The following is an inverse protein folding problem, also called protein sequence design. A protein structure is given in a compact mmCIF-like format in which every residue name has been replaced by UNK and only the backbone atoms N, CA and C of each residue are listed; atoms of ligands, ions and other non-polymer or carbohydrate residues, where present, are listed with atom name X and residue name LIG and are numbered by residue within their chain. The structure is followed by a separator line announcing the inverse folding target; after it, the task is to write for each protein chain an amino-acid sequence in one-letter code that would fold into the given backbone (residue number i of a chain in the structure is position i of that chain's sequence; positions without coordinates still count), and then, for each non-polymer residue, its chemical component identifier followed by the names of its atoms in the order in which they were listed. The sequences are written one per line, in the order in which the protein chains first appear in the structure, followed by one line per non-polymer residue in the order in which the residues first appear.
data_IF_674463450932
#
_entry.id   IF_674463450932
#
_cell.length_a   1.000
_cell.length_b   1.000
_cell.length_c   1.000
_cell.angle_alpha   90.00
_cell.angle_beta   90.00
_cell.angle_gamma   90.00
#
_symmetry.space_group_name_H-M   'P 1'
#
loop_
_entity.id
_entity.type
_entity.pdbx_description
1 polymer ?
#
# COMPACT_ATOMS: atom_id res chain seq x y z
N UNK A 1 -6.67 -15.13 -10.86
CA UNK A 1 -5.98 -13.76 -10.45
C UNK A 1 -4.33 -14.43 -11.16
N UNK A 2 -4.02 -13.61 -12.17
CA UNK A 2 -2.94 -13.88 -13.46
C UNK A 2 -1.98 -12.82 -12.51
N UNK A 3 -0.71 -13.24 -12.23
CA UNK A 3 0.41 -12.72 -11.87
C UNK A 3 1.77 -12.69 -13.17
N UNK A 4 2.03 -11.96 -13.43
CA UNK A 4 2.92 -12.01 -14.41
C UNK A 4 4.38 -11.06 -14.02
N UNK A 5 5.78 -11.38 -14.05
CA UNK A 5 6.82 -10.84 -13.43
C UNK A 5 7.50 -11.17 -14.21
N UNK A 6 8.40 -10.25 -14.58
CA UNK A 6 9.92 -9.96 -15.54
C UNK A 6 10.91 -11.18 -15.11
N UNK A 7 11.75 -10.40 -14.53
CA UNK A 7 12.74 -10.66 -14.11
C UNK A 7 12.94 -11.20 -12.56
N UNK A 8 13.50 -11.76 -11.93
CA UNK A 8 13.97 -11.97 -10.51
C UNK A 8 15.63 -11.96 -10.20
N UNK A 9 16.03 -10.87 -9.15
CA UNK A 9 17.56 -10.31 -9.15
C UNK A 9 17.29 -10.68 -7.55
N UNK A 10 18.60 -11.14 -7.00
CA UNK A 10 19.43 -11.22 -5.59
C UNK A 10 20.44 -10.06 -5.60
N UNK A 11 19.58 -9.32 -5.04
CA UNK A 11 20.37 -7.63 -4.17
C UNK A 11 21.50 -7.91 -3.32
N UNK A 12 22.22 -6.81 -3.01
CA UNK A 12 23.02 -6.95 -1.92
C UNK A 12 21.98 -7.02 -0.11
N UNK A 13 22.78 -7.36 0.59
CA UNK A 13 21.81 -7.30 2.45
C UNK A 13 20.07 -8.23 2.21
N UNK A 14 20.43 -9.23 1.42
CA UNK A 14 19.80 -10.34 1.51
C UNK A 14 18.22 -9.44 0.80
N UNK A 15 18.48 -9.20 0.04
CA UNK A 15 17.22 -8.14 -1.21
C UNK A 15 16.89 -8.83 -2.05
N UNK A 16 15.91 -9.07 -2.50
CA UNK A 16 15.28 -9.79 -3.59
C UNK A 16 14.22 -8.60 -4.23
N UNK A 17 14.95 -8.80 -5.55
CA UNK A 17 14.27 -7.55 -6.96
C UNK A 17 13.68 -8.42 -8.03
N UNK A 18 12.32 -7.69 -7.80
CA UNK A 18 11.49 -8.64 -9.61
C UNK A 18 11.35 -6.92 -9.84
N UNK A 19 11.18 -7.01 -10.98
CA UNK A 19 10.89 -6.16 -12.38
C UNK A 19 9.92 -6.48 -13.21
N UNK A 20 9.61 -6.00 -13.05
CA UNK A 20 8.13 -5.60 -14.16
C UNK A 20 6.92 -6.58 -13.69
N UNK A 21 6.44 -5.74 -12.52
CA UNK A 21 5.66 -7.13 -11.99
C UNK A 21 4.16 -7.01 -12.39
N UNK A 22 3.48 -7.27 -12.83
CA UNK A 22 1.88 -7.22 -12.96
C UNK A 22 1.02 -8.10 -12.72
N UNK A 23 -0.24 -7.38 -12.35
CA UNK A 23 -1.40 -8.48 -11.17
C UNK A 23 -2.38 -7.96 -11.49
N UNK A 24 -2.96 -9.10 -12.56
CA UNK A 24 -4.45 -9.13 -13.38
C UNK A 24 -5.33 -9.45 -12.37
N UNK A 25 -6.71 -8.53 -12.26
CA UNK A 25 -8.45 -8.46 -11.82
C UNK A 25 -8.59 -10.07 -12.15
N UNK A 26 -10.03 -10.21 -11.72
CA UNK A 26 -10.81 -11.14 -11.87
C UNK A 26 -11.16 -11.60 -13.10
N UNK A 27 -11.00 -10.07 -13.75
CA UNK A 27 -11.83 -10.40 -15.06
C UNK A 27 -10.55 -9.99 -16.37
N UNK A 28 -9.25 -9.65 -16.02
CA UNK A 28 -8.64 -9.65 -16.89
C UNK A 28 -8.27 -8.47 -16.83
N UNK A 29 -8.15 -7.82 -16.54
CA UNK A 29 -7.73 -6.09 -16.78
C UNK A 29 -6.68 -6.07 -15.45
N UNK A 30 -5.78 -5.00 -15.97
CA UNK A 30 -4.37 -4.79 -15.12
C UNK A 30 -4.63 -3.83 -14.09
N UNK A 31 -4.54 -4.61 -12.95
CA UNK A 31 -5.18 -3.87 -11.53
C UNK A 31 -3.99 -3.14 -10.93
N UNK A 32 -2.45 -4.08 -10.78
CA UNK A 32 -1.61 -3.54 -10.38
C UNK A 32 -0.30 -3.74 -11.30
N UNK A 33 0.76 -2.57 -11.21
CA UNK A 33 1.76 -3.03 -12.35
C UNK A 33 2.80 -2.15 -11.33
N UNK A 34 3.90 -2.55 -10.79
CA UNK A 34 4.85 -2.03 -10.76
C UNK A 34 6.67 -2.43 -11.63
N UNK A 35 7.33 -1.05 -11.98
CA UNK A 35 8.32 -1.27 -12.21
C UNK A 35 9.87 -2.28 -11.83
N UNK A 36 9.38 -2.10 -10.20
CA UNK A 36 10.51 -2.75 -9.71
C UNK A 36 9.22 -3.10 -8.21
N UNK A 37 9.44 -4.42 -7.42
CA UNK A 37 9.35 -4.78 -6.47
C UNK A 37 10.55 -5.21 -5.87
N UNK A 38 11.04 -4.34 -4.46
CA UNK A 38 12.20 -4.95 -3.93
C UNK A 38 11.88 -5.27 -2.40
N UNK A 39 11.81 -6.28 -1.84
CA UNK A 39 11.53 -6.72 -0.21
C UNK A 39 13.26 -7.52 0.03
N UNK A 40 13.39 -6.82 1.41
CA UNK A 40 14.77 -7.28 2.36
C UNK A 40 13.84 -8.36 2.83
N UNK A 41 14.40 -9.19 3.16
CA UNK A 41 14.49 -10.54 4.13
C UNK A 41 15.15 -10.55 5.37
N UNK A 42 14.50 -10.90 6.43
CA UNK A 42 15.10 -11.37 7.45
C UNK A 42 15.79 -13.11 7.45
N UNK A 43 16.47 -13.49 7.60
CA UNK A 43 16.45 -15.08 7.90
C UNK A 43 16.53 -15.52 8.65
N UNK A 44 16.43 -14.61 10.15
CA UNK A 44 16.58 -15.43 11.11
C UNK A 44 15.26 -16.23 11.33
N UNK A 45 13.82 -15.79 11.03
CA UNK A 45 12.94 -16.38 10.83
C UNK A 45 12.37 -17.85 9.91
N UNK A 46 13.67 -18.27 8.98
CA UNK A 46 13.23 -18.92 7.87
C UNK A 46 13.78 -20.08 8.69
N UNK A 47 14.24 -20.39 9.58
CA UNK A 47 14.48 -21.98 10.70
C UNK A 47 12.96 -22.32 11.17
N UNK A 48 12.39 -21.22 11.25
CA UNK A 48 10.98 -21.75 11.69
C UNK A 48 10.03 -21.85 10.31
N UNK A 49 10.63 -21.73 9.61
CA UNK A 49 9.54 -21.83 8.41
C UNK A 49 8.57 -20.63 8.07
N UNK A 50 9.31 -19.36 8.43
CA UNK A 50 8.52 -18.02 8.72
C UNK A 50 9.40 -17.01 7.26
N UNK A 51 8.84 -16.69 6.90
CA UNK A 51 9.18 -15.24 6.00
C UNK A 51 8.85 -14.09 6.42
N UNK A 52 10.01 -13.56 7.45
CA UNK A 52 9.67 -11.82 6.99
C UNK A 52 10.71 -11.02 6.14
N UNK A 53 9.80 -9.62 6.05
CA UNK A 53 10.09 -8.78 5.24
C UNK A 53 10.29 -7.91 5.95
N UNK A 54 11.48 -7.14 6.38
CA UNK A 54 11.67 -6.04 7.42
C UNK A 54 11.36 -4.58 6.41
N UNK A 55 11.61 -4.95 4.82
CA UNK A 55 11.15 -3.42 4.22
C UNK A 55 10.71 -3.69 2.77
N UNK A 56 9.88 -3.58 2.51
CA UNK A 56 9.73 -4.06 1.04
C UNK A 56 9.26 -2.23 0.30
N UNK A 57 9.76 -2.09 -1.28
CA UNK A 57 10.25 -1.11 -1.81
C UNK A 57 9.36 -1.07 -3.25
N UNK A 58 8.50 -0.46 -3.39
CA UNK A 58 7.66 -0.19 -4.64
C UNK A 58 8.39 1.33 -5.80
N UNK A 59 8.55 0.63 -6.69
CA UNK A 59 9.08 1.28 -7.56
C UNK A 59 8.22 1.55 -9.12
N UNK A 60 7.52 3.39 -9.17
CA UNK A 60 6.60 3.37 -10.44
C UNK A 60 5.39 2.33 -10.63
N UNK A 61 4.68 2.54 -9.28
CA UNK A 61 3.51 1.81 -8.75
C UNK A 61 2.92 2.34 -9.49
N UNK A 62 1.71 1.57 -10.54
CA UNK A 62 0.67 2.04 -11.13
C UNK A 62 -0.55 0.91 -10.59
N UNK A 63 -1.83 1.62 -10.29
CA UNK A 63 -2.52 0.86 -9.52
C UNK A 63 -4.03 1.51 -10.08
N UNK A 64 -5.22 0.63 -10.53
CA UNK A 64 -6.51 0.86 -11.16
C UNK A 64 -7.23 0.30 -10.06
N UNK A 65 -7.97 0.67 -9.31
CA UNK A 65 -8.28 -0.30 -8.25
C UNK A 65 -9.78 0.70 -8.07
N UNK A 66 -11.35 -0.35 -8.02
CA UNK A 66 -12.40 -0.07 -8.75
C UNK A 66 -13.28 -1.22 -8.04
N UNK A 67 -14.43 -0.11 -7.67
CA UNK A 67 -15.80 -0.91 -7.17
C UNK A 67 -17.10 -0.81 -8.03
N UNK A 68 -17.72 -1.50 -8.18
CA UNK A 68 -19.15 -1.35 -8.90
C UNK A 68 -20.08 -0.42 -8.18
N UNK A 69 -20.08 -0.33 -7.35
CA UNK A 69 -20.88 0.65 -6.29
C UNK A 69 -20.45 0.29 -4.65
N UNK A 70 -21.34 1.17 -3.75
CA UNK A 70 -21.35 1.70 -2.40
C UNK A 70 -20.94 0.10 -1.65
N UNK A 71 -21.59 -1.16 -1.81
CA UNK A 71 -21.68 -1.96 -1.06
C UNK A 71 -20.88 -3.42 -2.11
N UNK A 72 -20.54 -3.39 -3.59
CA UNK A 72 -19.91 -4.29 -4.17
C UNK A 72 -18.09 -4.37 -3.50
N UNK A 73 -17.61 -5.34 -3.45
CA UNK A 73 -15.82 -5.47 -3.22
C UNK A 73 -15.29 -4.45 -4.36
N UNK A 74 -13.88 -4.34 -3.63
CA UNK A 74 -13.07 -3.57 -4.74
C UNK A 74 -12.36 -4.75 -5.65
N UNK A 75 -12.31 -4.62 -6.77
CA UNK A 75 -11.54 -5.39 -7.70
C UNK A 75 -10.15 -5.93 -6.85
N UNK A 76 -9.95 -5.43 -5.76
CA UNK A 76 -8.21 -6.07 -4.93
C UNK A 76 -8.69 -6.86 -3.99
N UNK A 77 -10.28 -7.04 -3.45
CA UNK A 77 -10.25 -7.37 -2.05
C UNK A 77 -10.05 -8.65 -2.08
N UNK A 78 -9.93 -9.51 -2.98
CA UNK A 78 -9.38 -11.28 -3.26
C UNK A 78 -7.69 -11.13 -2.90
N UNK A 79 -6.89 -10.22 -2.97
CA UNK A 79 -5.58 -10.02 -2.75
C UNK A 79 -5.85 -9.50 -1.51
N UNK A 80 -6.36 -8.91 -0.39
CA UNK A 80 -6.38 -8.19 0.69
C UNK A 80 -7.11 -9.42 1.53
N UNK A 81 -8.24 -10.36 0.91
CA UNK A 81 -8.16 -11.58 1.54
C UNK A 81 -7.75 -12.63 1.79
N UNK A 82 -6.65 -12.81 0.44
CA UNK A 82 -5.50 -13.96 0.68
C UNK A 82 -4.59 -13.05 1.19
N UNK A 83 -4.30 -12.09 1.48
CA UNK A 83 -3.22 -11.76 2.89
C UNK A 83 -3.64 -11.88 4.43
N UNK A 84 -4.62 -11.87 4.58
CA UNK A 84 -5.76 -11.65 5.68
C UNK A 84 -6.04 -13.14 6.19
N UNK A 85 -5.86 -13.95 5.30
CA UNK A 85 -6.30 -15.63 5.27
C UNK A 85 -5.15 -16.03 6.27
N UNK A 86 -5.73 -16.91 7.70
CA UNK A 86 -4.56 -17.71 8.53
C UNK A 86 -4.90 -18.85 7.94
N UNK A 87 -5.32 -19.31 6.95
CA UNK A 87 -5.61 -20.78 6.34
C UNK A 87 -4.76 -21.19 6.14
N UNK A 88 -4.03 -22.02 7.14
CA UNK A 88 -2.55 -23.00 7.52
C UNK A 88 -2.39 -24.15 6.88
N UNK A 89 -3.80 -24.63 6.05
CA UNK A 89 -4.12 -26.41 5.83
C UNK A 89 -3.64 -26.58 4.43
N UNK A 90 -3.29 -25.38 3.51
CA UNK A 90 -2.70 -25.56 1.96
C UNK A 90 -1.16 -24.81 2.30
N UNK A 91 0.36 -25.15 2.44
CA UNK A 91 0.71 -24.23 2.11
C UNK A 91 1.86 -23.97 3.57
N UNK A 92 3.17 -23.82 2.96
CA UNK A 92 4.02 -23.02 4.24
C UNK A 92 3.30 -21.63 4.56
N UNK A 93 3.01 -21.78 5.89
CA UNK A 93 2.65 -20.32 6.32
C UNK A 93 3.48 -19.16 5.93
N UNK A 94 2.89 -18.36 5.09
CA UNK A 94 3.46 -17.47 4.69
C UNK A 94 3.32 -15.84 5.84
N UNK A 95 3.96 -16.10 7.08
CA UNK A 95 4.21 -14.87 8.25
C UNK A 95 4.28 -13.58 7.38
N UNK A 96 3.86 -13.35 6.26
CA UNK A 96 4.43 -12.12 6.18
C UNK A 96 4.24 -10.74 6.80
N UNK A 97 5.25 -10.18 7.63
CA UNK A 97 5.72 -9.10 8.66
C UNK A 97 6.05 -8.35 7.31
N UNK A 98 5.94 -7.26 6.95
CA UNK A 98 6.65 -6.20 6.77
C UNK A 98 6.54 -4.44 7.77
N UNK A 99 7.91 -4.63 7.90
CA UNK A 99 8.20 -3.83 9.02
C UNK A 99 8.26 -2.01 8.37
N UNK A 100 8.74 -2.21 6.94
CA UNK A 100 8.38 -1.02 6.62
C UNK A 100 8.22 -0.85 4.64
N UNK A 101 6.89 0.41 4.39
CA UNK A 101 6.74 0.15 3.02
C UNK A 101 7.31 1.63 2.71
N UNK A 102 7.90 1.26 1.54
CA UNK A 102 8.63 2.93 0.69
C UNK A 102 7.83 2.63 -0.91
N UNK A 103 7.14 3.41 -0.96
CA UNK A 103 6.37 4.00 -2.08
C UNK A 103 7.56 5.59 -3.24
N UNK A 104 7.95 4.63 -4.20
CA UNK A 104 8.40 5.38 -5.23
C UNK A 104 7.77 5.96 -6.80
N UNK A 105 7.81 7.32 -6.98
CA UNK A 105 7.04 7.27 -8.34
C UNK A 105 5.72 6.49 -8.77
N UNK A 106 4.66 6.48 -7.63
CA UNK A 106 3.40 5.63 -7.93
C UNK A 106 2.59 6.61 -8.46
N UNK A 107 1.32 5.94 -8.99
CA UNK A 107 0.07 6.52 -9.79
C UNK A 107 -0.73 5.51 -8.92
N UNK A 108 -1.68 5.99 -8.30
CA UNK A 108 -3.44 5.18 -7.83
C UNK A 108 -4.50 5.78 -8.67
N UNK A 109 -5.60 5.32 -9.58
CA UNK A 109 -6.68 5.60 -9.85
C UNK A 109 -7.44 4.64 -8.77
N UNK A 110 -8.62 5.15 -8.24
CA UNK A 110 -9.86 5.20 -7.65
C UNK A 110 -11.23 5.15 -8.15
N UNK A 111 -11.76 4.15 -8.51
CA UNK A 111 -13.20 4.76 -9.06
C UNK A 111 -14.67 4.02 -8.40
N UNK A 112 -15.83 4.45 -7.97
CA UNK A 112 -16.44 3.92 -7.79
C UNK A 112 -17.23 4.43 -8.97
N UNK A 113 -18.20 3.07 -9.83
CA UNK A 113 -18.12 3.24 -11.27
C UNK A 113 -20.21 3.68 -11.28
N UNK A 114 -20.82 3.55 -10.20
CA UNK A 114 -22.25 3.84 -10.00
C UNK A 114 -22.45 5.45 -9.88
N UNK A 115 -21.25 6.32 -9.58
CA UNK A 115 -21.30 7.40 -10.17
C UNK A 115 -20.57 8.24 -10.87
N UNK A 116 -21.03 9.23 -11.54
CA UNK A 116 -20.48 10.16 -12.52
C UNK A 116 -19.27 10.76 -11.89
N UNK A 117 -17.77 11.18 -12.50
CA UNK A 117 -16.73 11.71 -11.95
C UNK A 117 -17.08 13.40 -12.28
N UNK A 118 -16.79 14.23 -11.32
CA UNK A 118 -16.82 15.84 -11.63
C UNK A 118 -15.07 15.99 -12.20
N UNK A 119 -15.28 16.69 -13.37
CA UNK A 119 -13.68 17.09 -13.39
C UNK A 119 -13.47 18.44 -12.44
N UNK A 120 -12.51 18.77 -12.02
CA UNK A 120 -11.86 19.24 -11.25
C UNK A 120 -12.44 20.00 -9.89
N UNK A 121 -13.08 18.53 -9.15
CA UNK A 121 -13.35 19.02 -8.36
C UNK A 121 -12.89 17.18 -7.28
N UNK A 122 -12.52 17.20 -6.14
CA UNK A 122 -11.96 16.36 -5.03
C UNK A 122 -12.96 16.05 -4.50
N UNK A 123 -13.36 14.21 -5.14
CA UNK A 123 -13.99 12.95 -4.88
C UNK A 123 -13.22 11.91 -4.06
N UNK A 124 -13.78 11.70 -2.69
CA UNK A 124 -13.03 10.08 -2.29
C UNK A 124 -13.50 9.57 -3.44
N UNK A 125 -14.61 9.52 -4.27
CA UNK A 125 -14.80 8.05 -5.02
C UNK A 125 -14.52 8.15 -6.01
N UNK A 126 -13.69 9.35 -6.93
CA UNK A 126 -12.89 9.36 -7.60
C UNK A 126 -11.50 9.89 -7.29
N UNK A 127 -10.45 9.18 -7.56
CA UNK A 127 -9.61 9.85 -6.96
C UNK A 127 -8.10 9.77 -8.20
N UNK A 128 -7.50 10.41 -8.72
CA UNK A 128 -6.32 10.00 -9.80
C UNK A 128 -5.21 10.63 -9.23
N UNK A 129 -4.38 9.69 -8.15
CA UNK A 129 -3.07 10.18 -7.51
C UNK A 129 -2.18 9.58 -8.56
N UNK A 130 -1.61 11.08 -8.36
CA UNK A 130 -0.04 10.91 -9.65
C UNK A 130 1.44 11.50 -8.45
N UNK A 131 2.68 11.25 -8.65
CA UNK A 131 3.70 11.71 -8.16
C UNK A 131 3.56 11.07 -6.38
N UNK A 132 2.82 9.59 -6.15
CA UNK A 132 2.95 9.52 -4.75
C UNK A 132 4.20 8.80 -4.46
N UNK A 133 4.50 9.47 -3.53
CA UNK A 133 5.87 8.67 -2.65
C UNK A 133 5.17 8.70 -1.13
N UNK A 134 5.50 7.08 -0.69
CA UNK A 134 4.99 7.24 0.93
C UNK A 134 6.03 6.26 1.31
N UNK A 135 6.43 6.47 3.03
CA UNK A 135 7.58 5.77 3.78
C UNK A 135 6.65 5.24 4.87
N UNK A 136 6.32 4.69 4.82
CA UNK A 136 5.19 4.18 6.05
C UNK A 136 5.82 3.06 6.97
N UNK A 137 6.07 2.84 8.63
CA UNK A 137 6.74 1.80 9.46
C UNK A 137 5.09 0.97 10.16
N UNK A 138 5.45 -0.28 9.51
CA UNK A 138 4.40 -0.87 10.06
C UNK A 138 4.92 -1.69 11.28
N UNK A 139 4.65 -1.12 12.63
CA UNK A 139 5.10 -1.46 13.60
C UNK A 139 4.41 -2.95 14.42
N UNK A 140 3.12 -2.57 14.29
CA UNK A 140 2.40 -3.74 14.55
C UNK A 140 1.05 -3.62 13.83
N UNK A 141 0.42 -4.69 13.78
CA UNK A 141 -0.99 -4.89 12.70
C UNK A 141 -1.87 -5.91 12.68
N UNK A 142 -2.88 -5.55 13.85
CA UNK A 142 -3.19 -7.04 14.27
C UNK A 142 -4.85 -6.46 14.49
N UNK A 143 -5.98 -7.51 14.59
CA UNK A 143 -7.48 -7.16 15.03
C UNK A 143 -7.43 -6.14 16.42
N UNK A 144 -6.66 -6.40 16.98
CA UNK A 144 -6.60 -5.95 18.26
C UNK A 144 -5.88 -4.73 19.00
N UNK A 145 -5.02 -4.78 18.11
CA UNK A 145 -4.01 -3.11 18.12
C UNK A 145 -2.93 -2.75 16.91
N UNK A 146 -3.13 -1.30 16.80
CA UNK A 146 -2.37 -0.86 15.29
C UNK A 146 -1.50 0.05 15.71
N UNK A 147 0.37 -0.61 15.43
CA UNK A 147 1.04 0.77 15.27
C UNK A 147 1.46 1.24 14.15
N UNK A 148 1.73 2.45 14.17
CA UNK A 148 2.35 2.27 12.26
C UNK A 148 2.99 4.00 12.71
N UNK A 149 3.58 4.27 11.91
CA UNK A 149 4.50 5.80 11.65
C UNK A 149 4.67 6.18 10.22
N UNK A 150 3.69 6.96 9.59
CA UNK A 150 3.77 7.57 8.52
C UNK A 150 4.76 8.42 8.43
N UNK A 151 5.97 8.41 8.12
CA UNK A 151 7.24 9.47 7.73
C UNK A 151 7.22 10.02 6.90
N UNK A 152 6.32 10.07 5.41
CA UNK A 152 5.80 10.90 4.59
C UNK A 152 4.58 10.05 3.63
N UNK A 153 3.82 10.90 3.67
CA UNK A 153 3.01 10.80 1.86
C UNK A 153 3.28 11.87 1.54
N UNK A 154 3.21 11.62 0.24
CA UNK A 154 3.04 13.11 -0.73
C UNK A 154 2.64 12.07 -1.98
N UNK A 155 1.75 13.44 -2.33
CA UNK A 155 1.16 12.96 -3.93
C UNK A 155 -0.01 14.26 -4.48
N UNK A 156 -0.25 14.11 -5.70
CA UNK A 156 -1.34 15.05 -6.12
C UNK A 156 -2.13 14.17 -6.95
N UNK A 157 -3.14 15.12 -6.44
CA UNK A 157 -4.54 14.18 -7.45
C UNK A 157 -5.00 15.15 -8.78
N UNK A 158 -5.89 14.39 -9.38
CA UNK A 158 -6.44 15.46 -10.69
C UNK A 158 -6.83 16.21 -10.26
N UNK A 159 -7.95 16.10 -9.16
CA UNK A 159 -8.81 17.60 -8.98
C UNK A 159 -7.94 18.77 -8.94
N UNK A 160 -6.37 18.74 -9.15
CA UNK A 160 -5.50 20.08 -8.02
C UNK A 160 -5.19 19.72 -6.74
N UNK A 161 -5.40 19.07 -5.92
CA UNK A 161 -5.22 18.81 -4.38
C UNK A 161 -3.38 18.29 -4.69
N UNK A 162 -2.85 18.78 -3.80
CA UNK A 162 -1.41 18.95 -3.59
C UNK A 162 -1.09 18.71 -2.28
N UNK A 163 -0.61 17.00 -1.61
CA UNK A 163 -0.13 17.03 -0.15
C UNK A 163 1.51 17.29 -0.55
N UNK A 164 2.23 17.82 0.28
CA UNK A 164 3.23 18.03 -0.28
C UNK A 164 4.05 17.11 0.72
N UNK A 165 3.39 16.80 2.10
CA UNK A 165 3.86 16.15 2.98
C UNK A 165 2.78 15.93 4.07
N UNK A 166 2.57 14.84 4.77
CA UNK A 166 1.61 14.08 5.31
C UNK A 166 2.42 13.05 6.82
N UNK A 167 2.86 13.25 7.74
CA UNK A 167 3.37 12.54 8.86
C UNK A 167 2.32 12.65 10.32
N UNK A 168 2.93 11.06 10.50
CA UNK A 168 1.73 11.10 11.85
C UNK A 168 2.28 9.72 12.68
N UNK A 169 2.21 9.33 13.85
CA UNK A 169 2.19 8.35 14.80
C UNK A 169 0.78 8.08 14.69
N UNK A 170 0.39 6.97 14.63
CA UNK A 170 -0.84 6.40 15.39
C UNK A 170 -0.52 4.84 16.00
N UNK A 171 -1.02 4.97 17.38
CA UNK A 171 -1.02 4.13 18.14
C UNK A 171 -2.58 3.98 18.54
N UNK A 172 -3.24 2.73 18.36
CA UNK A 172 -4.82 2.08 18.15
C UNK A 172 -4.91 0.82 18.95
N UNK A 173 -6.04 0.80 20.03
CA UNK A 173 -6.47 -0.57 20.48
C UNK A 173 -7.79 -0.50 20.61
N UNK A 174 -8.48 -1.26 20.54
CA UNK A 174 -9.92 -1.72 20.73
C UNK A 174 -10.63 -0.41 21.66
N UNK A 175 -10.13 0.06 22.27
CA UNK A 175 -10.42 1.04 23.21
C UNK A 175 -10.35 2.30 22.89
N UNK A 176 -8.72 2.82 22.39
CA UNK A 176 -8.69 4.03 22.72
C UNK A 176 -7.68 4.19 21.08
N UNK A 177 -7.81 5.35 20.39
CA UNK A 177 -6.47 5.48 19.33
C UNK A 177 -5.80 6.94 19.45
N UNK A 178 -4.47 7.11 19.69
CA UNK A 178 -4.06 7.95 20.03
C UNK A 178 -2.62 8.56 18.57
N UNK A 179 -2.93 9.83 18.42
CA UNK A 179 -2.11 10.33 16.91
C UNK A 179 -1.62 11.19 17.63
N UNK A 180 -0.39 11.03 17.32
CA UNK A 180 1.26 12.03 17.42
C UNK A 180 1.99 12.37 16.43
N UNK A 181 2.49 13.65 16.72
CA UNK A 181 3.13 13.78 15.60
C UNK A 181 2.76 14.64 14.39
N UNK A 182 1.32 14.47 14.24
CA UNK A 182 0.81 14.90 13.38
C UNK A 182 1.23 16.48 12.28
N UNK A 183 1.70 16.08 11.40
CA UNK A 183 2.06 17.18 10.52
C UNK A 183 1.45 17.32 8.67
N UNK A 184 0.63 18.05 8.29
CA UNK A 184 0.12 17.90 6.89
C UNK A 184 0.62 19.55 6.49
N UNK A 185 1.21 19.66 5.31
CA UNK A 185 2.04 20.46 4.06
C UNK A 185 0.96 20.17 3.06
N UNK A 186 0.44 21.24 2.41
CA UNK A 186 0.25 21.93 1.45
C UNK A 186 0.57 22.98 0.78
N UNK A 187 0.38 23.32 -0.03
CA UNK A 187 1.21 24.33 -0.97
C UNK A 187 1.28 25.65 -0.67
N UNK A 188 0.28 26.04 -0.01
CA UNK A 188 -0.35 27.17 0.90
C UNK A 188 -0.79 27.01 2.62
N UNK A 189 -0.60 25.82 2.90
CA UNK A 189 -1.06 25.81 4.49
C UNK A 189 -0.21 24.86 4.98
N UNK A 190 -0.27 24.34 6.24
CA UNK A 190 0.35 24.14 6.98
C UNK A 190 -0.10 23.44 8.38
N UNK A 191 -0.69 22.52 9.14
CA UNK A 191 -1.33 22.20 9.98
C UNK A 191 -0.22 20.93 11.23
N UNK A 192 0.14 21.32 12.38
CA UNK A 192 0.76 20.51 12.93
C UNK A 192 0.31 20.52 14.22
N UNK A 193 0.15 19.56 15.01
CA UNK A 193 0.19 18.81 16.38
C UNK A 193 0.46 17.69 17.22
N UNK A 194 0.96 17.43 17.97
CA UNK A 194 1.37 16.73 18.90
C UNK A 194 0.50 16.20 19.50
#
# INVERSE_FOLDING_TARGET
TQVSIGKVNLGFFNRIIIDDVMMLDQKGDSMICASRVSAKLDFLPLKDGKISVSSAQLFGLNANIYKQDAKSPMNIQFVLDSLASKDTTRHTPLDLHIGSLIIRHGAVAYNQRDIAPEPGVFSPQHLGITDLSAHIILGHLTDKDIHLAVKKIALKDKSGLQLRNLRFKLDADQQQALLRDFSIELPHSQLQFD
#
